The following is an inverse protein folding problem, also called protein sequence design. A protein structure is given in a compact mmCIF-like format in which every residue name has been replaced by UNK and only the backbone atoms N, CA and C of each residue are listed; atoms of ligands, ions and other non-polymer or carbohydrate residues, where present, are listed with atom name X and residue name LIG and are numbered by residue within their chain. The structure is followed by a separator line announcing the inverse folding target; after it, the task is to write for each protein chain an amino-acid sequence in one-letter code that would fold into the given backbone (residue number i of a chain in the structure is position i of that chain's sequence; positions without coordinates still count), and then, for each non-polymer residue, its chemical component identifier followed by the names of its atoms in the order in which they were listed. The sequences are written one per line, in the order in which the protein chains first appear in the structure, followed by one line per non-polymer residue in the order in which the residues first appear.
data_IF_170197492450
#
_entry.id   IF_170197492450
#
_cell.length_a   1.000
_cell.length_b   1.000
_cell.length_c   1.000
_cell.angle_alpha   90.00
_cell.angle_beta   90.00
_cell.angle_gamma   90.00
#
_symmetry.space_group_name_H-M   'P 1'
#
loop_
_entity.id
_entity.type
_entity.pdbx_description
1 polymer ?
#
# COMPACT_ATOMS: atom_id res chain seq x y z
N UNK A 1 -8.57 12.84 -16.79
CA UNK A 1 -8.23 11.19 -16.18
C UNK A 1 -6.65 10.64 -16.32
N UNK A 2 -6.65 10.02 -15.02
CA UNK A 2 -5.12 9.70 -15.23
C UNK A 2 -4.43 8.78 -15.62
N UNK A 3 -4.88 7.99 -16.62
CA UNK A 3 -4.27 7.56 -17.82
C UNK A 3 -3.40 7.62 -18.75
N UNK A 4 -3.90 9.39 -19.00
CA UNK A 4 -3.26 10.45 -19.80
C UNK A 4 -1.74 10.37 -19.00
N UNK A 5 -1.64 10.18 -17.97
CA UNK A 5 -0.21 10.64 -17.32
C UNK A 5 0.39 9.52 -17.39
N UNK A 6 0.42 8.24 -18.18
CA UNK A 6 1.33 7.04 -17.96
C UNK A 6 1.84 7.06 -19.35
N UNK A 7 2.91 6.61 -19.58
CA UNK A 7 3.86 6.48 -20.54
C UNK A 7 2.97 5.90 -21.36
N UNK A 8 3.34 5.57 -22.54
CA UNK A 8 2.82 4.64 -23.83
C UNK A 8 2.97 2.90 -23.34
N UNK A 9 4.49 2.75 -23.01
CA UNK A 9 4.82 1.33 -22.69
C UNK A 9 4.15 0.93 -21.28
N UNK A 10 3.83 2.04 -20.65
CA UNK A 10 3.54 1.60 -19.14
C UNK A 10 1.88 1.18 -19.51
N UNK A 11 1.01 2.08 -20.44
CA UNK A 11 -0.32 2.10 -20.73
C UNK A 11 -0.66 0.58 -21.53
N UNK A 12 0.40 0.03 -22.53
CA UNK A 12 0.06 -1.21 -23.29
C UNK A 12 0.42 -2.68 -21.95
N UNK A 13 1.45 -2.04 -21.23
CA UNK A 13 1.64 -3.15 -20.65
C UNK A 13 0.45 -2.91 -18.94
N UNK A 14 -0.26 -2.28 -18.53
CA UNK A 14 -0.86 -1.97 -18.16
C UNK A 14 -2.52 -2.56 -18.83
N UNK A 15 -2.77 -2.35 -20.44
CA UNK A 15 -3.94 -3.51 -20.72
C UNK A 15 -3.99 -5.14 -20.67
N UNK A 16 -2.37 -5.31 -21.15
CA UNK A 16 -2.27 -6.93 -20.64
C UNK A 16 -2.53 -7.33 -19.30
N UNK A 17 -2.50 -6.63 -18.43
CA UNK A 17 -2.30 -6.55 -17.03
C UNK A 17 -3.63 -6.98 -16.85
N UNK A 18 -4.74 -6.22 -17.15
CA UNK A 18 -6.17 -5.93 -17.23
C UNK A 18 -6.68 -6.90 -18.09
N UNK A 19 -6.41 -7.47 -19.24
CA UNK A 19 -6.69 -8.19 -20.02
C UNK A 19 -6.29 -10.02 -19.53
N UNK A 20 -5.68 -10.04 -18.72
CA UNK A 20 -4.43 -10.99 -18.52
C UNK A 20 -3.87 -11.54 -19.96
N UNK A 21 -3.57 -10.78 -20.77
CA UNK A 21 -2.99 -11.29 -22.35
C UNK A 21 -4.22 -11.84 -22.97
N UNK A 22 -5.23 -11.63 -22.71
CA UNK A 22 -5.87 -12.50 -24.29
C UNK A 22 -6.58 -11.53 -24.58
N UNK A 23 -6.14 -10.07 -24.87
CA UNK A 23 -6.50 -9.01 -26.26
C UNK A 23 -5.09 -8.70 -26.37
N UNK A 24 -4.21 -8.64 -27.32
CA UNK A 24 -3.31 -8.08 -28.05
C UNK A 24 -3.61 -6.42 -28.14
N UNK A 25 -3.15 -5.21 -27.65
CA UNK A 25 -3.39 -3.90 -28.07
C UNK A 25 -2.55 -3.50 -28.54
N UNK A 26 -2.55 -2.63 -29.59
CA UNK A 26 -1.60 -2.33 -30.35
C UNK A 26 -1.35 -0.34 -30.10
N UNK A 27 -2.48 0.32 -29.97
CA UNK A 27 -2.80 1.83 -29.81
C UNK A 27 -3.14 2.51 -28.81
N UNK A 28 -2.73 3.20 -28.56
CA UNK A 28 -2.81 3.80 -27.13
C UNK A 28 -4.61 4.20 -26.70
N UNK A 29 -5.14 4.67 -28.01
CA UNK A 29 -6.81 4.88 -27.60
C UNK A 29 -7.65 3.16 -26.97
N UNK A 30 -7.12 2.41 -28.00
CA UNK A 30 -7.51 1.09 -27.64
C UNK A 30 -6.93 0.50 -26.29
N UNK A 31 -6.40 0.79 -25.55
CA UNK A 31 -5.68 0.47 -24.78
C UNK A 31 -6.09 1.53 -23.76
N UNK A 32 -6.17 2.58 -23.73
CA UNK A 32 -7.52 3.29 -22.83
C UNK A 32 -8.46 2.50 -22.72
N UNK A 33 -9.04 2.41 -23.72
CA UNK A 33 -11.21 1.78 -23.90
C UNK A 33 -11.24 0.17 -23.69
N UNK A 34 -9.70 -0.64 -23.69
CA UNK A 34 -9.56 -1.70 -22.70
C UNK A 34 -9.63 -1.75 -21.38
N UNK A 35 -8.35 -1.05 -21.13
CA UNK A 35 -8.40 -0.53 -19.97
C UNK A 35 -9.31 -0.20 -18.68
N UNK A 36 -10.51 0.88 -20.00
CA UNK A 36 -11.86 1.06 -18.66
C UNK A 36 -12.86 0.15 -18.69
N UNK A 37 -12.62 -0.76 -20.02
CA UNK A 37 -14.00 -2.25 -20.08
C UNK A 37 -13.59 -2.99 -19.55
N UNK A 38 -12.23 -3.17 -19.38
CA UNK A 38 -11.92 -4.42 -18.29
C UNK A 38 -11.43 -4.22 -17.05
N UNK A 39 -10.71 -3.04 -16.29
CA UNK A 39 -11.08 -2.72 -14.89
C UNK A 39 -12.39 -2.76 -14.66
N UNK A 40 -12.34 -3.53 -13.09
CA UNK A 40 -13.86 -3.75 -12.41
C UNK A 40 -13.99 -2.89 -11.84
N UNK A 41 -13.46 -2.03 -10.97
CA UNK A 41 -13.36 -1.08 -10.66
C UNK A 41 -12.27 0.22 -10.43
N UNK A 42 -12.48 1.15 -10.11
CA UNK A 42 -11.50 2.46 -10.23
C UNK A 42 -10.11 2.25 -9.07
N UNK A 43 -10.85 1.17 -8.18
CA UNK A 43 -9.35 0.69 -7.02
C UNK A 43 -8.62 -0.09 -7.32
N UNK A 44 -9.06 -0.91 -7.64
CA UNK A 44 -8.24 -1.77 -8.52
C UNK A 44 -7.14 -1.43 -9.26
N UNK A 45 -8.17 -0.45 -10.27
CA UNK A 45 -6.94 0.28 -11.46
C UNK A 45 -5.73 0.73 -10.59
N UNK A 46 -6.34 1.87 -9.81
CA UNK A 46 -5.19 2.85 -9.10
C UNK A 46 -4.39 1.90 -8.11
N UNK A 47 -4.41 0.52 -7.62
CA UNK A 47 -3.70 -0.09 -6.75
C UNK A 47 -2.70 -0.86 -7.30
N UNK A 48 -2.71 -0.72 -9.07
CA UNK A 48 -1.99 -1.64 -9.91
C UNK A 48 -0.43 -0.98 -9.78
N UNK A 49 0.42 -1.98 -9.84
CA UNK A 49 1.78 -1.60 -9.40
C UNK A 49 2.95 -0.36 -10.76
N UNK A 50 1.75 -0.15 -11.76
CA UNK A 50 1.95 0.44 -13.22
C UNK A 50 1.52 1.92 -12.16
N UNK A 51 0.26 2.14 -11.83
CA UNK A 51 -0.36 3.51 -11.13
C UNK A 51 0.76 3.59 -10.48
N UNK A 52 1.60 4.60 -10.08
CA UNK A 52 2.32 4.57 -8.78
C UNK A 52 2.27 6.17 -7.70
N UNK A 53 2.44 6.37 -6.72
CA UNK A 53 2.31 6.57 -6.06
C UNK A 53 2.33 8.50 -6.63
N UNK A 54 3.49 8.65 -7.11
CA UNK A 54 3.72 9.82 -7.74
C UNK A 54 2.75 10.32 -8.78
N UNK A 55 2.35 9.44 -10.04
CA UNK A 55 1.17 9.77 -10.46
C UNK A 55 -0.18 9.66 -10.23
N UNK A 56 -0.46 9.60 -9.00
CA UNK A 56 -2.05 9.76 -8.69
C UNK A 56 -1.58 11.20 -7.43
N UNK A 57 -0.58 11.26 -7.14
CA UNK A 57 -0.29 12.67 -6.67
C UNK A 57 0.16 13.92 -7.54
N UNK A 58 0.35 13.82 -8.70
CA UNK A 58 0.22 14.51 -9.49
C UNK A 58 -0.96 14.64 -10.60
N UNK A 59 -1.93 13.51 -10.41
CA UNK A 59 -2.79 13.58 -11.11
C UNK A 59 -4.21 14.76 -9.85
N UNK A 60 -4.05 14.26 -8.82
CA UNK A 60 -4.59 15.19 -7.53
C UNK A 60 -4.45 16.53 -7.89
N UNK A 61 -2.95 16.83 -8.08
CA UNK A 61 -2.71 18.26 -8.24
C UNK A 61 -3.33 18.67 -9.18
N UNK A 62 -2.96 18.31 -10.19
CA UNK A 62 -3.46 18.79 -11.90
C UNK A 62 -5.47 18.73 -11.82
N UNK A 63 -6.02 18.29 -10.66
CA UNK A 63 -7.33 18.08 -10.75
C UNK A 63 -8.09 19.18 -9.36
N UNK A 64 -6.65 19.81 -9.07
CA UNK A 64 -7.12 20.74 -8.14
C UNK A 64 -6.77 20.61 -6.29
N UNK A 65 -6.99 19.15 -6.35
CA UNK A 65 -6.64 18.78 -4.84
C UNK A 65 -5.46 18.77 -4.30
N UNK A 66 -4.79 19.40 -3.32
CA UNK A 66 -3.54 19.57 -2.53
C UNK A 66 -3.86 18.42 -1.53
N UNK A 67 -2.82 17.97 -1.73
CA UNK A 67 -2.32 16.92 -0.62
C UNK A 67 -1.20 16.91 -0.17
N UNK A 68 -0.61 16.45 0.89
CA UNK A 68 0.42 16.88 1.73
C UNK A 68 1.64 15.46 0.55
N UNK A 69 2.62 16.29 0.59
CA UNK A 69 3.99 15.38 0.14
C UNK A 69 4.61 14.12 0.69
N UNK A 70 3.96 13.91 1.93
CA UNK A 70 4.27 12.61 2.68
C UNK A 70 2.93 11.69 2.70
N UNK A 71 1.99 12.10 1.64
CA UNK A 71 1.09 11.25 1.86
C UNK A 71 1.48 9.86 1.12
N UNK A 72 0.69 8.86 2.07
CA UNK A 72 0.98 7.23 1.31
C UNK A 72 0.13 7.11 -0.17
N UNK A 73 0.69 6.00 -0.57
CA UNK A 73 -0.36 5.66 -1.94
C UNK A 73 -1.72 5.32 -1.51
N UNK A 74 -2.20 4.78 -0.35
CA UNK A 74 -3.75 4.18 -0.08
C UNK A 74 -4.66 5.48 0.16
N UNK A 75 -3.84 6.50 1.01
CA UNK A 75 -4.16 7.91 1.13
C UNK A 75 -4.77 8.50 -0.23
N UNK A 76 -4.09 8.80 -1.36
CA UNK A 76 -4.05 9.14 -2.42
C UNK A 76 -5.17 8.82 -3.25
N UNK A 77 -4.82 7.30 -3.11
CA UNK A 77 -5.84 6.54 -3.87
C UNK A 77 -7.71 6.45 -3.25
N UNK A 78 -7.91 6.51 -2.13
CA UNK A 78 -8.98 7.18 -1.39
C UNK A 78 -9.42 8.32 -1.86
N UNK A 79 -8.42 9.28 -1.80
CA UNK A 79 -9.27 10.58 -2.02
C UNK A 79 -9.21 10.74 -3.60
N UNK A 80 -8.47 10.24 -4.62
CA UNK A 80 -8.82 10.14 -6.10
C UNK A 80 -10.36 9.54 -5.82
N UNK A 81 -10.52 8.41 -5.64
CA UNK A 81 -11.95 7.58 -5.32
C UNK A 81 -13.11 8.38 -5.29
N UNK A 82 -13.22 9.15 -3.85
CA UNK A 82 -14.05 11.02 -2.89
C UNK A 82 -13.89 11.52 -4.63
N UNK A 83 -13.22 12.03 -5.13
CA UNK A 83 -13.38 13.09 -6.37
C UNK A 83 -14.06 12.48 -7.85
N UNK A 84 -13.88 10.83 -7.80
CA UNK A 84 -14.35 10.41 -9.17
C UNK A 84 -16.24 10.21 -8.32
N UNK A 85 -16.10 9.74 -7.45
CA UNK A 85 -17.59 10.42 -6.51
C UNK A 85 -18.76 11.18 -6.72
N UNK A 86 -17.29 12.70 -6.52
CA UNK A 86 -18.06 14.05 -5.73
C UNK A 86 -18.59 14.13 -7.68
N UNK A 87 -18.87 13.41 -8.74
CA UNK A 87 -19.60 14.06 -9.94
C UNK A 87 -18.63 15.47 -10.16
N UNK A 88 -17.73 15.94 -10.04
CA UNK A 88 -16.88 17.17 -10.81
C UNK A 88 -16.36 16.38 -12.01
N UNK A 89 -17.25 16.04 -13.36
CA UNK A 89 -16.79 16.34 -14.45
C UNK A 89 -16.12 17.60 -14.83
N UNK A 90 -15.01 17.49 -14.80
CA UNK A 90 -13.83 18.49 -16.10
C UNK A 90 -14.48 19.02 -17.01
N UNK A 91 -14.79 20.55 -16.41
CA UNK A 91 -14.42 21.49 -18.16
C UNK A 91 -13.63 22.66 -17.49
N UNK A 92 -13.19 23.19 -17.92
CA UNK A 92 -12.34 24.62 -17.84
C UNK A 92 -10.94 24.38 -16.87
N UNK A 93 -9.97 24.72 -17.41
CA UNK A 93 -8.65 26.01 -17.68
C UNK A 93 -9.22 26.89 -17.00
N UNK A 94 -8.75 27.34 -16.16
CA UNK A 94 -8.35 29.13 -16.10
C UNK A 94 -7.09 29.18 -14.93
N UNK A 95 -6.07 29.88 -15.02
CA UNK A 95 -5.03 30.93 -14.76
C UNK A 95 -5.16 30.91 -13.17
N UNK A 96 -3.92 31.23 -12.77
CA UNK A 96 -3.70 31.98 -11.20
C UNK A 96 -4.14 33.24 -10.74
N UNK A 97 -4.21 33.35 -9.40
CA UNK A 97 -3.98 34.04 -9.61
C UNK A 97 -3.82 34.65 -7.41
N UNK A 98 -2.82 34.96 -7.53
CA UNK A 98 -2.08 35.33 -5.79
C UNK A 98 -2.83 36.30 -5.54
N UNK A 99 -3.76 36.75 -4.45
CA UNK A 99 -3.65 38.23 -3.82
C UNK A 99 -3.40 37.66 -2.44
N UNK A 100 -2.87 38.46 -1.63
CA UNK A 100 -2.33 38.94 -0.10
C UNK A 100 -3.43 39.36 0.20
N UNK A 101 -3.22 39.19 2.19
CA UNK A 101 -3.40 40.06 2.68
C UNK A 101 -5.54 39.64 3.57
N UNK A 102 -4.68 39.44 5.26
CA UNK A 102 -5.41 40.07 6.60
C UNK A 102 -6.04 39.12 6.89
N UNK A 103 -5.83 38.29 8.01
CA UNK A 103 -6.87 38.05 9.39
C UNK A 103 -8.01 38.09 9.96
N UNK A 104 -7.97 36.93 10.71
CA UNK A 104 -9.33 36.86 11.81
C UNK A 104 -9.32 35.83 12.24
N UNK A 105 -8.46 35.73 13.66
CA UNK A 105 -8.44 34.31 14.65
C UNK A 105 -10.29 34.17 14.98
N UNK A 106 -10.50 33.07 15.34
CA UNK A 106 -10.82 32.84 16.52
C UNK A 106 -10.98 30.94 16.49
N UNK A 107 -10.55 30.24 18.07
CA UNK A 107 -10.37 28.68 18.24
C UNK A 107 -11.09 28.72 19.32
N UNK A 108 -12.22 28.03 19.38
CA UNK A 108 -12.52 27.20 20.82
C UNK A 108 -13.76 26.18 19.98
N UNK A 109 -13.68 25.35 19.77
CA UNK A 109 -13.56 23.82 20.48
C UNK A 109 -15.29 23.87 21.61
N UNK A 110 -15.82 22.99 21.15
CA UNK A 110 -16.92 22.10 21.75
C UNK A 110 -17.07 20.75 21.24
N UNK A 111 -16.67 19.69 22.16
CA UNK A 111 -17.01 18.37 21.31
C UNK A 111 -18.33 17.87 21.24
N UNK A 112 -18.41 17.25 19.91
CA UNK A 112 -19.81 16.10 20.08
C UNK A 112 -19.37 14.81 19.56
N UNK A 113 -18.98 13.79 20.35
CA UNK A 113 -18.85 12.05 20.20
C UNK A 113 -19.81 11.97 19.49
N UNK A 114 -19.70 11.73 17.93
CA UNK A 114 -20.52 10.88 17.62
C UNK A 114 -19.52 9.81 16.70
N UNK A 115 -19.09 8.82 17.54
CA UNK A 115 -18.52 7.20 17.01
C UNK A 115 -19.21 6.96 16.00
N UNK A 116 -18.96 7.53 14.98
CA UNK A 116 -19.29 6.49 13.28
C UNK A 116 -17.75 5.39 13.18
N UNK A 117 -18.07 4.32 14.05
CA UNK A 117 -17.76 2.92 13.78
C UNK A 117 -17.47 2.89 11.98
N UNK A 118 -16.07 3.44 11.53
CA UNK A 118 -15.66 3.04 10.69
C UNK A 118 -15.53 1.30 10.31
N UNK A 119 -16.38 1.15 9.81
CA UNK A 119 -16.06 -0.26 9.10
C UNK A 119 -15.42 -0.32 7.75
N UNK A 120 -14.30 0.32 8.29
CA UNK A 120 -13.20 -0.02 7.24
C UNK A 120 -13.27 -1.49 6.87
N UNK A 121 -13.81 -2.03 6.42
CA UNK A 121 -12.83 -3.88 5.55
C UNK A 121 -11.86 -3.12 4.78
N UNK A 122 -10.81 -2.90 5.65
CA UNK A 122 -9.78 -1.80 5.59
C UNK A 122 -8.57 -2.54 5.65
N UNK A 123 -7.57 -3.42 4.42
CA UNK A 123 -6.68 -3.51 4.83
C UNK A 123 -5.54 -2.79 5.54
N UNK A 124 -5.64 -3.32 7.25
CA UNK A 124 -4.64 -2.44 7.92
C UNK A 124 -3.33 -3.35 8.27
N UNK A 125 -1.84 -2.72 7.75
CA UNK A 125 -0.91 -3.23 7.97
C UNK A 125 -0.17 -3.61 9.03
N UNK A 126 -0.96 -3.00 10.26
CA UNK A 126 -0.64 -3.56 11.53
C UNK A 126 -1.29 -4.46 11.77
N UNK A 127 -2.61 -4.84 11.58
CA UNK A 127 -3.27 -6.11 11.81
C UNK A 127 -2.40 -7.10 11.14
N UNK A 128 -2.35 -7.00 9.59
CA UNK A 128 -1.48 -7.97 8.89
C UNK A 128 0.19 -8.64 9.71
N UNK A 129 0.71 -7.15 9.84
CA UNK A 129 2.37 -7.50 10.74
C UNK A 129 1.86 -8.33 12.00
N UNK A 130 0.38 -8.04 12.78
CA UNK A 130 0.32 -9.32 13.97
C UNK A 130 0.51 -10.67 13.59
N UNK A 131 -0.91 -10.90 12.57
CA UNK A 131 -1.26 -12.31 11.92
C UNK A 131 0.46 -13.02 11.40
N UNK A 132 1.02 -12.16 10.40
CA UNK A 132 2.37 -12.67 10.30
C UNK A 132 2.97 -12.97 11.58
N UNK A 133 3.37 -11.80 12.46
CA UNK A 133 4.35 -12.35 13.37
C UNK A 133 3.75 -13.32 14.30
N UNK A 134 2.62 -13.44 14.67
CA UNK A 134 1.81 -14.72 14.77
C UNK A 134 2.16 -16.27 14.80
N UNK A 135 1.89 -15.84 13.14
CA UNK A 135 2.12 -17.28 12.60
C UNK A 135 3.67 -17.68 12.60
N UNK A 136 4.43 -16.32 12.30
CA UNK A 136 6.12 -16.67 12.30
C UNK A 136 6.64 -17.26 13.06
N UNK A 137 6.52 -16.84 14.23
CA UNK A 137 6.88 -17.51 15.54
C UNK A 137 6.47 -18.27 16.33
N UNK A 138 4.87 -18.83 15.95
CA UNK A 138 4.54 -20.56 16.28
C UNK A 138 5.37 -21.24 15.48
N UNK A 139 5.29 -21.13 14.15
CA UNK A 139 6.01 -22.00 13.16
C UNK A 139 7.53 -22.31 13.50
N UNK A 140 8.09 -20.70 13.52
CA UNK A 140 9.89 -21.22 14.00
C UNK A 140 9.54 -21.91 15.73
N UNK A 141 9.10 -21.06 16.35
CA UNK A 141 9.08 -22.14 17.65
C UNK A 141 8.78 -23.29 17.50
N UNK A 142 7.92 -23.73 16.74
CA UNK A 142 7.40 -25.73 16.77
C UNK A 142 8.65 -25.84 15.90
N UNK A 143 9.71 -25.38 15.69
CA UNK A 143 11.35 -26.13 15.58
C UNK A 143 12.45 -26.58 16.40
N UNK A 144 11.67 -26.13 18.00
CA UNK A 144 12.23 -25.76 18.99
C UNK A 144 12.47 -27.29 20.00
N UNK A 145 13.08 -27.99 19.84
CA UNK A 145 12.69 -29.20 20.58
C UNK A 145 12.57 -29.55 22.36
N UNK A 146 12.80 -28.27 22.96
CA UNK A 146 12.53 -27.90 24.23
C UNK A 146 11.24 -28.11 24.59
N UNK A 147 10.27 -27.23 23.55
CA UNK A 147 9.39 -27.22 23.57
C UNK A 147 8.21 -28.44 23.46
N UNK A 148 8.57 -29.50 23.33
CA UNK A 148 7.96 -30.57 23.58
C UNK A 148 6.73 -31.06 21.91
N UNK A 149 6.93 -29.93 21.12
CA UNK A 149 6.03 -29.68 20.20
C UNK A 149 6.20 -30.60 18.80
N UNK A 150 5.11 -31.04 18.38
CA UNK A 150 5.82 -31.40 17.18
C UNK A 150 5.92 -30.91 15.90
N UNK A 151 6.80 -30.75 15.60
CA UNK A 151 7.62 -29.74 14.39
C UNK A 151 6.24 -29.57 12.98
N UNK A 152 5.63 -28.65 12.82
CA UNK A 152 4.99 -28.40 11.73
C UNK A 152 5.95 -27.91 10.64
N UNK A 153 5.29 -28.37 9.58
CA UNK A 153 5.99 -28.05 8.19
C UNK A 153 6.91 -27.07 8.11
N UNK A 154 8.51 -26.53 7.82
CA UNK A 154 9.10 -25.13 7.78
C UNK A 154 9.69 -25.68 6.59
N UNK A 155 9.98 -24.44 5.85
CA UNK A 155 10.80 -24.62 4.53
C UNK A 155 10.57 -23.55 3.55
N UNK A 156 10.69 -23.57 2.43
CA UNK A 156 11.28 -22.53 1.42
C UNK A 156 9.75 -22.01 0.81
N UNK A 157 8.98 -23.30 0.56
CA UNK A 157 7.47 -22.72 0.39
C UNK A 157 7.22 -21.74 1.02
N UNK A 158 7.14 -21.30 2.32
CA UNK A 158 6.62 -20.22 3.26
C UNK A 158 7.48 -18.92 2.55
N UNK A 159 8.11 -18.85 2.15
CA UNK A 159 9.58 -17.60 1.42
C UNK A 159 9.75 -17.31 0.18
N UNK A 160 10.14 -16.29 0.17
CA UNK A 160 10.45 -16.11 -1.65
C UNK A 160 12.02 -16.87 -1.54
N UNK A 161 12.09 -16.70 -2.68
CA UNK A 161 13.63 -17.58 -3.11
C UNK A 161 15.18 -16.49 -2.51
N UNK A 162 15.11 -15.62 -2.01
CA UNK A 162 16.11 -14.70 -2.12
C UNK A 162 15.86 -14.41 -0.22
N UNK A 163 14.83 -15.17 0.42
CA UNK A 163 14.44 -14.55 1.93
C UNK A 163 16.37 -15.41 2.56
N UNK A 164 16.88 -14.54 3.98
CA UNK A 164 17.97 -14.54 4.15
C UNK A 164 17.57 -15.08 5.86
N UNK A 165 17.36 -15.77 6.50
CA UNK A 165 17.39 -15.87 7.85
C UNK A 165 18.68 -16.03 8.75
N UNK A 166 18.96 -14.78 9.77
CA UNK A 166 20.01 -15.13 10.68
C UNK A 166 19.17 -14.62 12.39
N UNK A 167 20.10 -15.91 12.61
CA UNK A 167 20.27 -16.42 14.32
C UNK A 167 21.20 -16.23 14.66
N UNK A 168 21.43 -15.10 15.99
CA UNK A 168 22.04 -15.12 16.54
C UNK A 168 22.20 -16.08 18.08
N UNK A 169 23.35 -16.72 17.93
CA UNK A 169 23.21 -17.42 19.53
C UNK A 169 24.06 -16.66 20.55
N UNK A 170 24.11 -16.35 21.43
CA UNK A 170 24.92 -16.04 22.56
C UNK A 170 25.35 -17.27 23.61
N UNK A 171 26.38 -17.83 23.56
CA UNK A 171 26.50 -18.79 24.31
C UNK A 171 27.54 -18.52 25.26
N UNK A 172 27.25 -18.27 26.44
CA UNK A 172 28.27 -17.79 27.95
C UNK A 172 29.36 -19.03 28.11
N UNK A 173 30.41 -18.90 27.80
CA UNK A 173 31.09 -20.17 28.55
C UNK A 173 31.19 -20.22 30.00
N UNK A 174 30.41 -20.70 31.01
CA UNK A 174 30.62 -20.79 32.07
C UNK A 174 32.49 -21.53 32.48
N UNK A 175 33.23 -20.48 32.60
CA UNK A 175 34.49 -21.46 33.26
C UNK A 175 34.48 -22.29 34.16
N UNK A 176 35.06 -24.03 33.46
CA UNK A 176 35.50 -25.31 34.66
C UNK A 176 36.66 -23.87 35.43
N UNK A 177 35.73 -24.21 37.11
CA UNK A 177 36.18 -23.71 37.81
C UNK A 177 36.04 -25.21 39.21
N UNK A 178 37.06 -25.66 39.72
CA UNK A 178 37.39 -27.11 40.89
C UNK A 178 36.91 -27.76 40.38
N UNK A 179 37.84 -28.85 40.49
CA UNK A 179 38.63 -30.00 41.16
C UNK A 179 39.99 -29.87 41.54
N UNK A 180 40.15 -29.09 41.95
CA UNK A 180 41.51 -29.38 42.78
C UNK A 180 40.65 -29.36 44.42
N UNK A 181 40.52 -30.24 44.96
CA UNK A 181 40.42 -30.29 46.86
C UNK A 181 40.21 -31.37 46.81
N UNK A 182 41.36 -32.10 47.53
CA UNK A 182 41.71 -33.53 48.13
C UNK A 182 41.14 -34.67 47.41
#
# INVERSE_FOLDING_TARGET
MILKLLSNIDLLSLSDTVTNKMIVVENVAEATETILSFSKNAEELLRRKKVQRELIFKYLAKEGVAMPPNSEKHQLVKRTLALWSSGKATDAESRQEETDGTKGRRATETASDIQVSKVDVGFDPQVLGQQFCQWFFQLLNSQNPSLGQQPQDWGPQHFWPDVKLRLLSRQERLYQLDRDVI
#
